data_IF_069925794212
#
_entry.id   IF_069925794212
#
_cell.length_a   1.000
_cell.length_b   1.000
_cell.length_c   1.000
_cell.angle_alpha   90.00
_cell.angle_beta   90.00
_cell.angle_gamma   90.00
#
_symmetry.space_group_name_H-M   'P 1'
#
loop_
_entity.id
_entity.type
_entity.pdbx_description
1 polymer ?
#
# COMPACT_ATOMS: atom_id res chain seq x y z
N UNK A 1 -55.72 -31.14 9.73
CA UNK A 1 -54.29 -30.71 10.11
C UNK A 1 -53.67 -31.60 10.82
N UNK A 2 -52.91 -32.65 9.61
CA UNK A 2 -51.71 -33.57 9.74
C UNK A 2 -50.84 -33.22 10.82
N UNK A 3 -50.52 -34.36 11.72
CA UNK A 3 -49.39 -33.95 12.31
C UNK A 3 -48.31 -34.60 11.39
N UNK A 4 -47.18 -33.18 11.44
CA UNK A 4 -46.44 -33.36 10.17
C UNK A 4 -44.97 -33.31 11.03
N UNK A 5 -44.50 -34.47 12.47
CA UNK A 5 -43.86 -34.44 13.16
C UNK A 5 -43.73 -35.77 13.58
N UNK A 6 -43.97 -36.68 13.13
CA UNK A 6 -43.81 -38.04 13.58
C UNK A 6 -42.40 -38.16 12.67
N UNK A 7 -40.84 -38.53 12.87
CA UNK A 7 -40.01 -38.67 12.75
C UNK A 7 -40.56 -40.22 11.51
N UNK A 8 -40.04 -40.20 10.39
CA UNK A 8 -39.68 -40.81 8.88
C UNK A 8 -39.56 -42.60 9.84
N UNK A 9 -38.44 -43.01 10.32
CA UNK A 9 -38.09 -43.76 11.43
C UNK A 9 -39.41 -43.83 12.26
N UNK A 10 -40.38 -43.41 12.80
CA UNK A 10 -41.33 -43.77 13.75
C UNK A 10 -42.40 -44.38 12.78
N UNK A 11 -42.59 -43.99 11.69
CA UNK A 11 -43.61 -44.32 10.53
C UNK A 11 -43.37 -45.62 10.79
N UNK A 12 -41.68 -46.07 10.31
CA UNK A 12 -41.49 -47.47 9.95
C UNK A 12 -41.23 -48.62 11.33
N UNK A 13 -41.17 -47.77 12.30
CA UNK A 13 -40.50 -48.69 13.33
C UNK A 13 -42.53 -49.12 14.45
N UNK A 14 -43.10 -47.90 14.00
CA UNK A 14 -44.62 -48.81 14.56
C UNK A 14 -45.15 -50.10 13.72
N UNK A 15 -45.24 -50.21 12.55
CA UNK A 15 -45.92 -51.32 11.91
C UNK A 15 -45.03 -52.57 12.15
N UNK A 16 -43.39 -52.50 12.44
CA UNK A 16 -42.43 -52.96 12.96
C UNK A 16 -42.60 -53.40 14.30
N UNK A 17 -42.99 -53.19 15.07
CA UNK A 17 -43.35 -53.37 17.00
C UNK A 17 -44.66 -53.83 16.86
N UNK A 18 -45.41 -53.64 15.93
CA UNK A 18 -47.06 -54.35 16.28
C UNK A 18 -46.79 -55.70 15.69
N UNK A 19 -46.11 -55.79 14.60
CA UNK A 19 -45.76 -57.22 13.97
C UNK A 19 -45.50 -57.91 14.69
N UNK A 20 -44.10 -57.68 15.69
CA UNK A 20 -43.53 -58.03 16.55
C UNK A 20 -44.54 -58.96 17.68
N UNK A 21 -45.28 -57.50 18.46
CA UNK A 21 -45.75 -58.07 19.25
C UNK A 21 -47.10 -59.12 18.86
N UNK A 22 -47.88 -59.26 17.85
CA UNK A 22 -48.93 -59.53 17.07
C UNK A 22 -48.30 -61.16 16.56
N UNK A 23 -46.84 -61.60 16.37
CA UNK A 23 -46.03 -62.66 16.34
C UNK A 23 -45.90 -63.34 17.94
N UNK A 24 -45.64 -62.23 18.98
CA UNK A 24 -44.93 -63.10 19.96
C UNK A 24 -46.34 -63.67 20.52
N UNK A 25 -47.64 -62.68 20.57
CA UNK A 25 -48.77 -63.12 21.07
C UNK A 25 -49.29 -64.17 20.47
N UNK A 26 -49.24 -64.65 18.92
CA UNK A 26 -49.39 -66.25 18.19
C UNK A 26 -48.51 -67.35 18.94
N UNK A 27 -47.13 -66.91 18.78
CA UNK A 27 -46.27 -67.82 19.32
C UNK A 27 -47.01 -68.29 21.27
N UNK A 28 -47.27 -67.44 21.97
CA UNK A 28 -48.02 -67.54 23.09
C UNK A 28 -49.46 -68.60 23.11
N UNK A 29 -49.75 -68.27 22.25
CA UNK A 29 -51.07 -68.77 22.26
C UNK A 29 -51.23 -70.41 21.63
N UNK A 30 -49.69 -70.42 20.80
CA UNK A 30 -49.90 -72.19 20.60
C UNK A 30 -48.49 -72.57 21.35
N UNK A 31 -48.12 -72.28 22.45
CA UNK A 31 -47.27 -72.59 23.41
C UNK A 31 -48.06 -73.81 24.52
N UNK A 32 -47.76 -74.57 25.07
CA UNK A 32 -47.97 -75.64 25.75
C UNK A 32 -48.61 -74.95 27.22
N UNK A 33 -49.87 -76.02 27.91
CA UNK A 33 -50.84 -75.53 28.63
C UNK A 33 -50.19 -74.94 30.38
N UNK A 34 -49.40 -74.70 30.43
CA UNK A 34 -48.92 -73.85 31.37
C UNK A 34 -49.59 -72.76 32.34
N UNK A 35 -50.13 -72.42 31.66
CA UNK A 35 -50.74 -70.93 31.80
C UNK A 35 -52.02 -70.52 30.99
N UNK A 36 -53.14 -69.96 31.16
CA UNK A 36 -53.98 -69.83 30.69
C UNK A 36 -54.17 -69.07 28.89
N UNK A 37 -53.99 -69.42 28.16
CA UNK A 37 -53.47 -69.09 27.11
C UNK A 37 -53.94 -67.95 26.48
N UNK A 38 -53.53 -66.51 26.30
CA UNK A 38 -53.78 -65.09 25.76
C UNK A 38 -54.91 -65.61 24.46
N UNK A 39 -56.36 -65.53 24.41
CA UNK A 39 -56.60 -65.19 22.56
C UNK A 39 -55.71 -65.22 21.83
N UNK A 40 -55.85 -65.99 20.84
CA UNK A 40 -54.88 -66.07 19.53
C UNK A 40 -55.38 -64.35 18.52
N UNK A 41 -54.58 -64.35 18.38
CA UNK A 41 -54.45 -62.89 17.10
C UNK A 41 -55.36 -62.95 16.10
N UNK A 42 -55.80 -61.93 15.71
CA UNK A 42 -57.23 -62.25 14.53
C UNK A 42 -56.13 -61.95 13.06
N UNK A 43 -56.33 -62.41 12.46
CA UNK A 43 -55.67 -62.79 10.77
C UNK A 43 -56.17 -61.49 10.53
N UNK A 44 -56.93 -60.62 10.77
CA UNK A 44 -57.07 -59.51 10.17
C UNK A 44 -55.96 -58.10 10.84
N UNK A 45 -55.54 -58.39 11.92
CA UNK A 45 -54.64 -57.81 12.23
C UNK A 45 -52.97 -57.60 11.72
N UNK A 46 -52.75 -59.36 11.21
CA UNK A 46 -51.89 -58.90 10.59
C UNK A 46 -51.63 -58.60 8.99
N UNK A 47 -53.26 -58.78 8.65
CA UNK A 47 -53.15 -57.97 6.91
C UNK A 47 -53.24 -56.30 7.15
N UNK A 48 -53.64 -56.07 8.88
CA UNK A 48 -54.07 -54.60 8.69
C UNK A 48 -52.18 -53.77 8.82
N UNK A 49 -51.54 -54.58 9.34
CA UNK A 49 -49.77 -54.43 10.17
C UNK A 49 -49.46 -54.23 8.44
N UNK A 50 -49.20 -55.64 7.70
CA UNK A 50 -48.51 -55.86 6.60
C UNK A 50 -49.29 -54.44 5.59
N UNK A 51 -50.26 -54.06 5.26
CA UNK A 51 -51.09 -52.82 4.28
C UNK A 51 -50.37 -51.53 5.10
N UNK A 52 -50.17 -51.73 6.43
CA UNK A 52 -49.31 -50.41 7.12
C UNK A 52 -48.42 -49.95 6.68
N UNK A 53 -47.35 -51.34 7.07
CA UNK A 53 -45.93 -51.25 6.59
C UNK A 53 -45.80 -51.38 5.24
N UNK A 54 -46.30 -51.87 4.15
CA UNK A 54 -46.19 -51.72 2.68
C UNK A 54 -46.51 -49.77 2.44
N UNK A 55 -47.69 -49.40 2.66
CA UNK A 55 -47.60 -47.56 3.19
C UNK A 55 -46.74 -47.01 3.49
N UNK A 56 -46.20 -47.40 4.46
CA UNK A 56 -44.63 -46.43 5.13
C UNK A 56 -43.53 -46.84 4.37
N UNK A 57 -43.09 -47.98 3.72
CA UNK A 57 -42.34 -47.79 3.04
C UNK A 57 -41.97 -47.30 1.22
N UNK A 58 -43.49 -47.46 0.84
CA UNK A 58 -44.15 -46.55 -0.42
C UNK A 58 -43.33 -45.16 -0.13
N UNK A 59 -43.99 -44.40 1.03
CA UNK A 59 -43.77 -43.15 1.83
C UNK A 59 -42.67 -43.00 1.28
N UNK A 60 -41.31 -44.10 2.47
CA UNK A 60 -40.35 -43.60 2.85
C UNK A 60 -39.25 -43.82 1.20
N UNK A 61 -39.73 -44.58 0.30
CA UNK A 61 -39.11 -44.50 -0.73
C UNK A 61 -39.51 -43.35 -1.51
N UNK A 62 -41.01 -42.55 -1.47
CA UNK A 62 -40.66 -41.20 -2.22
C UNK A 62 -39.83 -40.30 -1.55
N UNK A 63 -39.69 -40.30 -0.17
CA UNK A 63 -39.33 -39.37 0.66
C UNK A 63 -37.74 -39.78 0.03
N UNK A 64 -37.36 -41.03 0.23
CA UNK A 64 -35.87 -40.67 -0.33
C UNK A 64 -35.30 -40.33 -1.95
N UNK A 65 -35.99 -40.38 -2.82
CA UNK A 65 -36.13 -39.78 -4.00
C UNK A 65 -36.46 -38.07 -3.78
N UNK A 66 -37.21 -37.39 -2.87
CA UNK A 66 -37.02 -36.42 -2.99
C UNK A 66 -35.48 -35.43 -1.87
N UNK A 67 -35.05 -36.78 -1.28
CA UNK A 67 -34.26 -36.17 -0.60
C UNK A 67 -32.76 -36.21 -1.29
N UNK A 68 -32.80 -37.14 -2.23
CA UNK A 68 -31.51 -36.72 -3.24
C UNK A 68 -32.01 -35.94 -4.38
N UNK A 69 -32.60 -35.68 -4.51
CA UNK A 69 -32.92 -34.13 -5.49
C UNK A 69 -32.57 -33.24 -4.32
N UNK A 70 -33.09 -33.23 -3.14
CA UNK A 70 -32.41 -31.52 -2.47
C UNK A 70 -30.88 -31.66 -2.09
N UNK A 71 -30.55 -33.14 -1.96
CA UNK A 71 -29.00 -33.08 -1.94
C UNK A 71 -28.24 -32.58 -3.21
N UNK A 72 -28.53 -33.31 -4.67
CA UNK A 72 -28.48 -32.54 -5.79
C UNK A 72 -28.48 -30.52 -5.71
N UNK A 73 -29.92 -30.08 -5.19
CA UNK A 73 -29.83 -28.81 -5.38
C UNK A 73 -29.35 -28.24 -4.44
N UNK A 74 -28.82 -28.78 -3.15
CA UNK A 74 -28.07 -27.89 -2.44
C UNK A 74 -26.11 -28.17 -2.60
N UNK A 75 -26.16 -29.28 -3.80
CA UNK A 75 -24.84 -29.01 -4.33
C UNK A 75 -24.65 -27.70 -5.09
N UNK A 76 -25.48 -27.60 -5.88
CA UNK A 76 -25.93 -27.08 -6.89
C UNK A 76 -25.29 -25.76 -6.53
N UNK A 77 -26.37 -25.02 -5.11
CA UNK A 77 -26.46 -23.65 -4.30
C UNK A 77 -24.83 -23.22 -3.75
N UNK A 78 -24.08 -24.78 -3.66
CA UNK A 78 -23.02 -24.40 -2.74
C UNK A 78 -21.84 -23.77 -4.66
N UNK A 79 -22.41 -24.49 -5.35
CA UNK A 79 -21.28 -24.33 -6.45
C UNK A 79 -21.88 -22.83 -7.02
N UNK A 80 -23.05 -22.77 -6.76
CA UNK A 80 -23.54 -20.95 -7.48
C UNK A 80 -22.82 -19.85 -6.58
N UNK A 81 -22.84 -20.53 -4.94
CA UNK A 81 -21.87 -19.80 -3.82
C UNK A 81 -20.89 -19.22 -4.44
N UNK A 82 -20.14 -20.55 -4.59
CA UNK A 82 -18.68 -20.52 -5.06
C UNK A 82 -18.07 -19.51 -5.72
N UNK A 83 -18.86 -19.66 -6.96
CA UNK A 83 -19.19 -18.89 -8.56
C UNK A 83 -19.43 -17.20 -7.90
N UNK A 84 -20.35 -16.80 -7.02
CA UNK A 84 -20.73 -15.87 -6.74
C UNK A 84 -19.47 -14.98 -5.67
N UNK A 85 -18.65 -15.60 -5.12
CA UNK A 85 -17.75 -15.41 -4.38
C UNK A 85 -16.49 -14.93 -5.00
N UNK A 86 -16.63 -15.84 -6.15
CA UNK A 86 -15.28 -15.63 -7.11
C UNK A 86 -15.33 -14.23 -8.01
N UNK A 87 -16.93 -14.11 -8.38
CA UNK A 87 -16.77 -12.89 -9.28
C UNK A 87 -16.49 -11.41 -8.39
N UNK A 88 -17.33 -11.49 -6.99
CA UNK A 88 -16.87 -10.54 -6.20
C UNK A 88 -15.61 -10.13 -5.29
N UNK A 89 -14.29 -11.58 -5.23
CA UNK A 89 -13.40 -11.25 -5.26
C UNK A 89 -12.67 -10.16 -6.58
N UNK A 90 -12.79 -11.13 -7.49
CA UNK A 90 -12.46 -10.53 -9.13
C UNK A 90 -12.86 -9.03 -9.30
N UNK A 91 -14.12 -8.65 -8.74
CA UNK A 91 -15.00 -7.44 -8.95
C UNK A 91 -14.09 -6.51 -7.95
N UNK A 92 -13.61 -6.63 -6.96
CA UNK A 92 -12.67 -6.27 -5.82
C UNK A 92 -11.17 -6.11 -6.06
N UNK A 93 -10.70 -6.78 -6.97
CA UNK A 93 -9.59 -6.90 -7.55
C UNK A 93 -9.29 -5.95 -8.25
N UNK A 94 -9.92 -5.63 -9.40
CA UNK A 94 -10.64 -4.82 -10.45
C UNK A 94 -11.00 -3.49 -9.84
N UNK A 95 -11.65 -2.99 -8.99
CA UNK A 95 -11.91 -2.17 -8.18
C UNK A 95 -10.54 -1.46 -7.97
N UNK A 96 -9.86 -2.16 -6.91
CA UNK A 96 -8.85 -1.56 -6.80
C UNK A 96 -7.30 -0.93 -7.56
N UNK A 97 -7.24 -2.15 -8.67
CA UNK A 97 -6.29 -1.61 -9.54
C UNK A 97 -6.84 -0.60 -10.31
N UNK A 98 -7.95 -0.41 -10.36
CA UNK A 98 -8.57 1.14 -11.23
C UNK A 98 -8.23 2.19 -10.12
N UNK A 99 -8.59 2.02 -8.92
CA UNK A 99 -8.70 2.81 -8.34
C UNK A 99 -6.93 3.64 -8.03
N UNK A 100 -5.94 2.32 -8.31
CA UNK A 100 -4.74 3.05 -8.15
C UNK A 100 -4.26 3.75 -9.51
N UNK A 101 -4.98 3.39 -10.75
CA UNK A 101 -4.54 3.89 -12.18
C UNK A 101 -4.82 5.27 -12.05
N UNK A 102 -6.27 5.15 -11.51
CA UNK A 102 -7.04 6.89 -11.33
C UNK A 102 -5.93 7.85 -10.29
N UNK A 103 -5.00 7.25 -9.28
CA UNK A 103 -4.73 7.80 -8.31
C UNK A 103 -3.44 8.37 -8.80
N UNK A 104 -2.55 7.04 -9.49
CA UNK A 104 -1.28 7.83 -10.50
C UNK A 104 -1.84 8.77 -11.28
N UNK A 105 -2.64 8.24 -12.27
CA UNK A 105 -3.47 9.45 -12.85
C UNK A 105 -3.61 11.00 -12.91
N UNK A 106 -4.26 10.96 -11.84
CA UNK A 106 -4.16 12.42 -10.92
C UNK A 106 -2.51 12.74 -10.22
N UNK A 107 -1.69 12.03 -10.32
CA UNK A 107 -0.61 12.48 -9.49
C UNK A 107 0.30 13.00 -10.60
N UNK A 108 0.12 12.19 -11.81
CA UNK A 108 0.51 12.53 -12.92
C UNK A 108 0.20 14.04 -13.61
N UNK A 109 -1.21 14.31 -13.89
CA UNK A 109 -1.59 15.45 -14.13
C UNK A 109 -1.37 16.57 -13.32
N UNK A 110 -0.68 16.14 -11.73
CA UNK A 110 -0.58 17.51 -10.98
C UNK A 110 1.15 18.00 -11.22
N UNK A 111 1.84 16.39 -11.78
CA UNK A 111 3.29 16.89 -11.53
C UNK A 111 2.92 17.73 -13.06
N UNK A 112 2.15 17.70 -14.16
CA UNK A 112 2.53 18.62 -15.22
C UNK A 112 1.80 19.70 -15.41
N UNK A 113 0.89 19.58 -14.42
CA UNK A 113 0.69 21.33 -14.18
C UNK A 113 1.39 21.62 -13.47
N UNK A 114 2.12 21.32 -12.40
CA UNK A 114 3.00 21.82 -12.03
C UNK A 114 4.72 22.39 -12.70
N UNK A 115 4.75 21.48 -13.55
CA UNK A 115 6.11 21.54 -14.29
C UNK A 115 5.87 22.89 -15.70
N UNK A 116 4.75 22.65 -16.07
CA UNK A 116 3.77 23.61 -16.40
C UNK A 116 4.00 25.30 -16.42
N UNK A 117 3.96 25.08 -15.19
CA UNK A 117 3.72 26.55 -14.21
C UNK A 117 4.99 27.19 -13.99
N UNK A 118 6.01 26.25 -13.37
CA UNK A 118 7.38 26.42 -13.36
C UNK A 118 8.14 26.19 -14.63
N UNK A 119 7.07 26.09 -15.64
CA UNK A 119 8.26 26.08 -17.17
C UNK A 119 9.43 27.21 -17.04
N UNK A 120 10.49 27.02 -17.08
CA UNK A 120 11.53 28.18 -17.62
C UNK A 120 11.66 28.02 -18.98
N UNK A 121 11.73 29.10 -19.69
CA UNK A 121 12.05 29.61 -21.06
C UNK A 121 13.60 29.05 -21.24
N UNK A 122 13.68 27.95 -22.56
CA UNK A 122 14.78 27.75 -23.66
C UNK A 122 15.56 28.57 -23.19
N UNK A 123 16.06 29.77 -23.62
CA UNK A 123 17.05 30.88 -23.69
C UNK A 123 17.41 31.11 -22.33
N UNK A 124 16.64 30.72 -21.43
CA UNK A 124 17.38 31.62 -20.14
C UNK A 124 17.92 29.69 -19.64
N UNK A 125 17.24 28.33 -19.87
CA UNK A 125 18.37 27.05 -19.26
C UNK A 125 19.72 27.04 -20.39
N UNK A 126 20.08 27.40 -21.45
CA UNK A 126 20.54 27.53 -22.03
C UNK A 126 22.08 28.14 -21.45
N UNK A 127 21.26 29.69 -21.10
CA UNK A 127 22.75 30.74 -21.26
C UNK A 127 23.31 30.33 -19.65
N UNK A 128 22.33 29.61 -19.01
CA UNK A 128 22.33 29.18 -17.82
C UNK A 128 23.51 27.30 -17.62
N UNK A 129 23.36 26.89 -18.53
CA UNK A 129 23.90 25.55 -19.25
C UNK A 129 25.41 26.15 -19.37
N UNK A 130 25.25 27.15 -20.22
CA UNK A 130 26.51 27.31 -20.94
C UNK A 130 27.73 27.87 -19.77
N UNK A 131 27.26 28.81 -18.87
CA UNK A 131 27.41 29.18 -17.55
C UNK A 131 27.96 27.70 -16.59
N UNK A 132 27.35 27.26 -16.88
CA UNK A 132 27.69 25.74 -15.33
C UNK A 132 28.98 25.13 -16.45
N UNK A 133 28.57 24.71 -17.31
CA UNK A 133 29.48 24.22 -17.51
C UNK A 133 31.19 24.67 -17.90
N UNK A 134 31.43 25.65 -17.53
CA UNK A 134 32.44 26.03 -17.45
C UNK A 134 33.04 25.92 -16.14
N UNK A 135 32.12 25.47 -14.52
CA UNK A 135 32.40 25.25 -13.59
C UNK A 135 32.12 23.78 -13.46
N UNK A 136 31.66 22.85 -13.88
CA UNK A 136 31.39 21.48 -14.26
C UNK A 136 31.98 20.26 -14.95
N UNK A 137 32.67 20.86 -16.18
CA UNK A 137 33.24 20.26 -17.17
C UNK A 137 34.80 20.54 -16.71
N UNK A 138 35.14 19.10 -16.52
CA UNK A 138 37.01 19.43 -17.04
C UNK A 138 37.17 18.97 -18.77
N UNK A 139 37.82 19.96 -18.86
CA UNK A 139 38.40 19.62 -20.23
C UNK A 139 38.91 18.15 -20.25
N UNK A 140 38.83 17.71 -21.16
CA UNK A 140 39.83 15.91 -21.54
C UNK A 140 41.22 16.68 -21.75
N UNK A 141 42.38 16.32 -21.45
CA UNK A 141 43.51 17.16 -21.53
C UNK A 141 44.07 18.48 -20.82
N UNK A 142 43.45 18.57 -19.29
CA UNK A 142 43.84 19.64 -19.36
C UNK A 142 45.36 19.70 -18.29
N UNK A 143 46.68 20.06 -19.06
CA UNK A 143 47.70 20.16 -18.88
C UNK A 143 48.03 21.12 -17.73
N UNK A 144 47.70 21.09 -16.35
CA UNK A 144 48.20 22.23 -15.54
C UNK A 144 49.13 22.51 -15.66
N UNK A 145 50.04 23.51 -16.57
CA UNK A 145 51.40 23.83 -16.23
C UNK A 145 51.39 25.33 -15.81
N UNK A 146 51.37 25.76 -14.56
CA UNK A 146 51.21 26.64 -14.03
C UNK A 146 52.58 28.03 -14.25
N UNK A 147 53.30 27.50 -15.66
CA UNK A 147 54.52 27.96 -15.72
C UNK A 147 54.23 28.90 -17.48
N UNK A 148 53.22 29.25 -17.79
CA UNK A 148 52.94 29.89 -18.91
C UNK A 148 51.94 31.23 -18.62
N UNK A 149 52.55 32.08 -18.73
CA UNK A 149 52.10 33.22 -18.48
C UNK A 149 50.61 33.96 -19.73
N UNK A 150 49.92 33.99 -19.72
CA UNK A 150 48.66 34.55 -20.55
C UNK A 150 47.52 34.05 -20.98
N UNK A 151 47.26 32.71 -20.45
CA UNK A 151 45.69 32.24 -21.05
C UNK A 151 44.75 32.12 -19.46
N UNK A 152 43.44 33.08 -19.80
CA UNK A 152 42.64 33.22 -18.69
C UNK A 152 42.23 31.38 -18.14
N UNK A 153 42.02 30.77 -17.41
CA UNK A 153 41.74 29.23 -17.24
C UNK A 153 40.37 29.13 -17.52
N UNK A 154 40.38 28.11 -18.46
CA UNK A 154 39.19 28.03 -19.03
C UNK A 154 38.45 26.82 -18.50
N UNK A 155 38.90 26.61 -16.91
CA UNK A 155 37.74 25.52 -16.08
C UNK A 155 38.21 26.37 -14.85
N UNK A 156 37.09 27.00 -14.07
CA UNK A 156 36.91 26.81 -12.80
C UNK A 156 36.86 25.86 -11.73
N UNK A 157 37.47 25.70 -10.54
CA UNK A 157 37.54 24.60 -9.83
C UNK A 157 36.05 24.95 -9.36
N UNK A 158 35.47 23.38 -8.70
CA UNK A 158 34.13 23.45 -8.87
C UNK A 158 33.71 24.20 -6.91
N UNK A 159 34.37 24.41 -6.26
CA UNK A 159 33.98 25.25 -5.23
C UNK A 159 34.88 26.25 -5.38
N UNK A 160 34.55 27.83 -4.61
CA UNK A 160 34.82 29.07 -4.52
C UNK A 160 36.11 28.53 -3.68
N UNK A 161 37.23 29.22 -4.52
CA UNK A 161 38.72 28.88 -3.60
C UNK A 161 38.81 30.36 -2.57
N UNK A 162 39.31 29.75 -1.97
CA UNK A 162 39.97 31.12 -0.70
C UNK A 162 40.39 32.54 -1.34
N UNK A 163 41.04 32.26 -2.45
CA UNK A 163 41.64 33.68 -2.57
C UNK A 163 40.26 34.80 -3.44
N UNK A 164 39.65 33.70 -3.96
CA UNK A 164 38.37 34.29 -4.76
C UNK A 164 36.97 34.72 -3.41
N UNK A 165 36.80 34.25 -2.50
CA UNK A 165 36.26 34.53 -1.04
C UNK A 165 36.82 35.82 -0.42
N UNK A 166 38.51 35.61 -0.77
CA UNK A 166 39.05 36.86 0.60
C UNK A 166 38.84 38.42 -1.15
N UNK A 167 39.17 37.46 -2.26
CA UNK A 167 38.86 39.04 -2.95
C UNK A 167 37.28 40.03 -3.08
N UNK A 168 36.43 38.85 -2.74
CA UNK A 168 34.97 39.09 -2.67
C UNK A 168 34.42 39.87 -1.47
N UNK A 169 33.39 40.09 -1.56
CA UNK A 169 32.70 41.23 -0.26
C UNK A 169 32.63 40.42 0.87
N UNK A 170 33.38 38.84 1.50
CA UNK A 170 33.18 38.39 2.37
C UNK A 170 34.18 38.80 3.13
N UNK A 171 35.06 39.40 2.52
CA UNK A 171 36.80 39.86 3.03
C UNK A 171 36.40 41.02 4.07
N UNK A 172 36.02 42.09 2.91
CA UNK A 172 35.27 43.52 2.87
C UNK A 172 34.38 43.44 4.13
N UNK A 173 33.65 42.32 4.76
CA UNK A 173 32.88 42.32 5.89
C UNK A 173 33.66 41.98 7.14
N UNK A 174 33.91 40.92 6.52
CA UNK A 174 34.76 39.73 8.06
C UNK A 174 36.33 39.76 7.46
N UNK A 175 37.71 39.93 7.96
CA UNK A 175 38.70 39.50 7.73
C UNK A 175 39.16 37.87 8.07
N UNK A 176 38.95 37.23 6.57
CA UNK A 176 39.45 35.70 6.63
C UNK A 176 40.84 35.43 7.65
N UNK A 177 40.70 34.33 8.20
CA UNK A 177 42.27 34.10 8.27
C UNK A 177 43.34 34.27 7.32
N UNK A 178 44.58 33.49 8.08
CA UNK A 178 45.44 33.72 7.29
C UNK A 178 45.54 32.77 5.93
N UNK A 179 45.80 32.97 4.40
CA UNK A 179 46.34 31.90 4.32
C UNK A 179 46.57 30.32 4.08
N UNK A 180 45.99 29.45 4.28
CA UNK A 180 46.36 28.19 3.93
C UNK A 180 46.30 27.53 5.54
N UNK A 181 45.79 28.74 7.14
CA UNK A 181 44.80 28.12 7.99
C UNK A 181 44.04 27.49 8.42
N UNK A 182 43.99 25.88 8.44
CA UNK A 182 42.62 25.08 8.41
C UNK A 182 42.60 25.17 9.90
N UNK A 183 40.83 26.20 10.31
CA UNK A 183 40.76 26.27 11.06
C UNK A 183 39.21 25.40 11.45
N UNK A 184 38.63 24.88 12.33
CA UNK A 184 37.71 24.07 12.73
C UNK A 184 36.54 25.05 12.68
N UNK A 185 35.82 24.51 12.20
CA UNK A 185 34.09 25.32 11.47
C UNK A 185 33.33 25.73 12.73
N UNK A 186 33.13 26.32 13.25
CA UNK A 186 32.41 26.90 14.57
C UNK A 186 33.05 26.97 16.03
N UNK A 187 34.35 27.71 16.32
CA UNK A 187 35.16 28.40 16.73
C UNK A 187 35.15 29.78 16.36
N UNK A 188 35.00 30.92 16.86
CA UNK A 188 35.14 32.51 16.20
C UNK A 188 36.80 32.37 16.21
N UNK A 189 37.57 32.83 14.79
CA UNK A 189 38.64 32.89 15.53
C UNK A 189 39.09 34.32 16.34
N UNK A 190 39.94 33.20 16.70
CA UNK A 190 40.97 34.17 17.72
C UNK A 190 41.95 35.30 17.12
N UNK A 191 41.32 36.31 17.87
CA UNK A 191 42.21 37.96 17.31
C UNK A 191 43.66 36.72 17.83
N UNK A 192 44.55 36.67 16.52
CA UNK A 192 45.58 36.83 17.52
C UNK A 192 46.60 38.07 17.71
N UNK A 193 47.60 38.21 18.75
CA UNK A 193 47.85 39.51 19.15
C UNK A 193 48.44 40.51 18.02
N UNK A 194 48.54 41.45 18.52
CA UNK A 194 48.87 42.60 17.65
C UNK A 194 50.35 42.42 17.07
N UNK A 195 50.62 42.51 15.86
CA UNK A 195 51.49 42.71 15.14
C UNK A 195 52.56 43.92 15.32
N UNK A 196 53.84 44.10 16.31
CA UNK A 196 54.58 44.57 15.57
C UNK A 196 54.85 45.39 14.74
N UNK A 197 54.51 46.93 14.70
CA UNK A 197 55.11 47.81 13.09
C UNK A 197 56.72 47.56 13.67
N UNK A 198 57.46 46.92 12.69
CA UNK A 198 58.29 47.01 12.26
C UNK A 198 58.21 48.16 10.66
N UNK A 199 58.68 49.17 10.46
CA UNK A 199 59.04 50.61 9.79
C UNK A 199 59.05 50.18 8.37
N UNK A 200 59.02 50.51 7.05
CA UNK A 200 59.33 50.60 5.80
C UNK A 200 59.18 49.32 4.86
N UNK A 201 58.15 48.93 4.10
CA UNK A 201 58.32 49.52 2.63
C UNK A 201 57.32 49.85 1.38
N UNK A 202 56.81 51.21 1.03
CA UNK A 202 55.78 51.03 -0.01
C UNK A 202 55.09 51.57 0.36
N UNK A 203 53.97 52.90 0.17
CA UNK A 203 53.00 53.64 0.20
C UNK A 203 53.18 54.30 -1.27
N UNK A 204 52.23 53.67 -2.38
CA UNK A 204 51.86 54.27 -3.73
C UNK A 204 50.55 53.75 -3.64
N UNK A 205 49.43 54.41 -3.55
CA UNK A 205 48.89 55.27 -4.67
C UNK A 205 47.55 55.84 -4.59
N UNK A 206 47.38 57.10 -4.22
CA UNK A 206 46.28 57.61 -4.06
C UNK A 206 45.17 57.86 -5.45
N UNK A 207 43.38 57.66 -4.47
CA UNK A 207 42.63 58.76 -5.58
C UNK A 207 41.91 58.05 -6.61
N UNK A 208 40.76 57.52 -6.51
CA UNK A 208 39.46 58.25 -7.21
C UNK A 208 38.13 57.86 -7.03
N UNK A 209 37.59 58.39 -5.90
CA UNK A 209 35.81 58.35 -5.61
C UNK A 209 35.02 59.08 -6.78
N UNK A 210 34.23 58.65 -7.16
CA UNK A 210 33.07 59.53 -7.09
C UNK A 210 31.86 58.89 -6.65
N UNK A 211 30.97 59.70 -6.03
CA UNK A 211 29.86 59.70 -5.28
C UNK A 211 28.58 58.83 -5.29
N UNK A 212 28.10 57.90 -4.07
CA UNK A 212 27.43 57.27 -3.67
C UNK A 212 25.75 57.76 -4.46
N UNK A 213 25.43 56.57 -5.19
CA UNK A 213 23.95 57.04 -4.80
C UNK A 213 23.14 55.78 -3.92
N UNK A 214 22.77 56.58 -2.57
CA UNK A 214 21.75 55.65 -1.78
C UNK A 214 20.95 55.53 -2.66
N UNK A 215 20.83 53.67 -2.80
CA UNK A 215 19.26 53.31 -2.99
C UNK A 215 18.92 52.77 -1.18
N UNK A 216 17.89 53.95 -0.92
CA UNK A 216 16.73 53.77 0.24
C UNK A 216 16.02 52.56 -0.24
N UNK A 217 16.40 51.18 -0.03
CA UNK A 217 15.81 50.11 -0.10
C UNK A 217 14.85 50.23 1.17
N UNK A 218 13.50 50.60 1.10
CA UNK A 218 12.48 50.67 2.57
C UNK A 218 11.84 49.19 2.00
N UNK A 219 12.23 48.16 2.97
CA UNK A 219 11.81 47.01 2.96
C UNK A 219 10.82 46.95 4.01
N UNK A 220 9.51 47.20 3.31
CA UNK A 220 8.50 47.33 4.69
C UNK A 220 8.02 46.10 4.46
N UNK A 221 8.20 44.99 5.84
CA UNK A 221 7.81 43.51 5.83
C UNK A 221 6.64 43.42 6.68
N UNK A 222 5.16 43.92 6.47
CA UNK A 222 4.28 43.90 7.23
C UNK A 222 3.05 43.15 6.28
N UNK A 223 3.06 41.94 5.78
CA UNK A 223 1.96 41.32 5.46
C UNK A 223 0.91 40.95 6.32
N UNK A 224 0.26 41.98 6.87
CA UNK A 224 -1.11 41.81 8.16
C UNK A 224 -1.85 43.38 8.49
N UNK A 225 -2.36 43.81 7.67
CA UNK A 225 -3.87 44.49 8.05
C UNK A 225 -4.68 44.43 7.14
#
# INVERSE_FOLDING_TARGET
MANDSDSMVESLLRPLSELQTLSHTLFMSLSPPQTKPPPPPSLAAFIACDEALASAVNLAYTHQIKQRKIEVLKEEILELDGRWREICTQLNVGKYELEQVIEEGQELTQSIEQAKKASIPYPELLALAQSLSSFTSAPPNMSLDPSLPGQPPLFFPPFPTEEKLRRGKLENEAPLAILGETHSIGRAPVVSPPKVLDPNVNSYQQDHRPQQQLFDLDLDLNPDL
#
